data_IF_901810470607
#
_entry.id   IF_901810470607
#
_cell.length_a   1.000
_cell.length_b   1.000
_cell.length_c   1.000
_cell.angle_alpha   90.00
_cell.angle_beta   90.00
_cell.angle_gamma   90.00
#
_symmetry.space_group_name_H-M   'P 1'
#
loop_
_entity.id
_entity.type
_entity.pdbx_description
1 polymer ?
#
# COMPACT_ATOMS: atom_id res chain seq x y z
N UNK A 1 -55.11 36.08 -6.26
CA UNK A 1 -54.46 35.93 -7.09
C UNK A 1 -52.86 35.46 -6.25
N UNK A 2 -52.75 34.10 -7.60
CA UNK A 2 -51.39 33.76 -7.08
C UNK A 2 -50.41 34.46 -8.29
N UNK A 3 -49.03 35.38 -7.29
CA UNK A 3 -47.74 36.30 -7.65
C UNK A 3 -46.98 35.55 -8.10
N UNK A 4 -46.86 34.62 -9.76
CA UNK A 4 -45.64 33.99 -9.86
C UNK A 4 -44.85 34.95 -10.47
N UNK A 5 -43.78 34.65 -9.38
CA UNK A 5 -42.44 34.52 -9.45
C UNK A 5 -41.52 34.99 -10.88
N UNK A 6 -40.73 35.82 -11.00
CA UNK A 6 -40.41 35.94 -12.27
C UNK A 6 -39.01 34.84 -12.51
N UNK A 7 -39.07 33.87 -13.06
CA UNK A 7 -38.25 32.90 -13.58
C UNK A 7 -37.18 33.85 -14.51
N UNK A 8 -36.07 34.33 -13.24
CA UNK A 8 -34.58 34.48 -14.01
C UNK A 8 -33.87 33.24 -14.81
N UNK A 9 -33.57 33.84 -16.22
CA UNK A 9 -32.78 32.91 -17.05
C UNK A 9 -31.70 33.08 -16.89
N UNK A 10 -30.35 32.00 -17.19
CA UNK A 10 -29.08 32.44 -17.18
C UNK A 10 -28.80 33.34 -18.50
N UNK A 11 -28.14 34.29 -18.29
CA UNK A 11 -27.57 34.84 -19.31
C UNK A 11 -26.30 34.48 -20.10
N UNK A 12 -26.14 34.13 -21.19
CA UNK A 12 -25.04 33.51 -22.09
C UNK A 12 -23.71 33.98 -21.83
N UNK A 13 -23.64 35.37 -21.00
CA UNK A 13 -22.62 35.79 -20.78
C UNK A 13 -21.75 35.11 -19.72
N UNK A 14 -23.06 34.81 -18.52
CA UNK A 14 -22.91 34.30 -17.40
C UNK A 14 -22.07 32.25 -17.48
N UNK A 15 -23.45 31.61 -18.80
CA UNK A 15 -22.30 30.45 -18.71
C UNK A 15 -20.97 30.44 -19.46
N UNK A 16 -21.05 31.36 -20.34
CA UNK A 16 -19.17 31.49 -21.24
C UNK A 16 -18.19 31.76 -19.81
N UNK A 17 -18.68 33.17 -18.70
CA UNK A 17 -17.69 33.20 -17.59
C UNK A 17 -17.32 31.85 -16.63
N UNK A 18 -18.43 30.96 -16.75
CA UNK A 18 -18.78 29.43 -15.91
C UNK A 18 -17.73 28.52 -16.75
N UNK A 19 -17.70 28.27 -18.11
CA UNK A 19 -16.73 27.60 -18.25
C UNK A 19 -15.36 28.08 -18.61
N UNK A 20 -15.27 29.14 -18.81
CA UNK A 20 -13.43 29.97 -18.27
C UNK A 20 -13.22 29.68 -17.50
N UNK A 21 -13.69 29.68 -16.36
CA UNK A 21 -13.40 29.17 -14.99
C UNK A 21 -12.98 28.09 -14.87
N UNK A 22 -14.20 27.14 -15.19
CA UNK A 22 -13.53 25.84 -15.00
C UNK A 22 -12.48 25.59 -15.91
N UNK A 23 -12.30 25.78 -16.69
CA UNK A 23 -11.18 25.70 -17.87
C UNK A 23 -10.36 25.70 -16.96
N UNK A 24 -9.69 27.05 -16.36
CA UNK A 24 -8.62 27.76 -15.68
C UNK A 24 -8.25 26.84 -14.46
N UNK A 25 -9.13 26.19 -14.12
CA UNK A 25 -9.22 25.18 -12.81
C UNK A 25 -8.88 23.67 -12.89
N UNK A 26 -9.45 23.41 -13.90
CA UNK A 26 -8.93 22.15 -14.50
C UNK A 26 -7.25 22.34 -14.69
N UNK A 27 -7.08 22.77 -15.54
CA UNK A 27 -5.97 22.91 -15.77
C UNK A 27 -4.65 22.99 -14.25
N UNK A 28 -4.88 23.61 -13.27
CA UNK A 28 -4.79 24.08 -11.98
C UNK A 28 -4.14 22.46 -11.19
N UNK A 29 -5.73 21.57 -11.36
CA UNK A 29 -5.57 20.80 -10.51
C UNK A 29 -5.13 19.55 -10.62
N UNK A 30 -5.39 18.94 -12.37
CA UNK A 30 -4.81 17.82 -13.26
C UNK A 30 -3.46 17.50 -13.01
N UNK A 31 -2.16 18.08 -12.46
CA UNK A 31 -1.21 17.77 -12.13
C UNK A 31 -1.06 17.54 -10.59
N UNK A 32 -2.36 17.54 -9.80
CA UNK A 32 -1.63 17.64 -8.50
C UNK A 32 -2.98 16.08 -8.55
N UNK A 33 -3.58 15.12 -9.41
CA UNK A 33 -3.59 14.10 -9.91
C UNK A 33 -3.15 12.82 -10.52
N UNK A 34 -1.90 13.62 -10.87
CA UNK A 34 -1.14 12.89 -11.58
C UNK A 34 0.20 12.51 -11.08
N UNK A 35 0.44 12.41 -9.77
CA UNK A 35 1.84 12.26 -8.75
C UNK A 35 1.47 10.74 -8.38
N UNK A 36 1.36 9.25 -9.62
CA UNK A 36 1.03 8.06 -8.95
C UNK A 36 2.18 7.71 -7.91
N UNK A 37 3.37 8.43 -7.75
CA UNK A 37 4.69 7.88 -7.15
C UNK A 37 3.93 7.52 -6.05
N UNK A 38 3.66 8.77 -5.20
CA UNK A 38 2.96 8.63 -3.71
C UNK A 38 1.58 7.92 -3.63
N UNK A 39 1.24 7.33 -4.13
CA UNK A 39 -0.18 6.58 -4.03
C UNK A 39 0.20 5.22 -4.29
N UNK A 40 1.16 5.43 -5.13
CA UNK A 40 1.72 3.65 -5.04
C UNK A 40 2.81 3.20 -4.50
N UNK A 41 3.32 3.81 -3.36
CA UNK A 41 4.14 4.13 -2.46
C UNK A 41 3.54 3.34 -1.18
N UNK A 42 1.97 3.90 -0.91
CA UNK A 42 1.40 3.76 0.49
C UNK A 42 0.71 2.71 0.08
N UNK A 43 0.36 2.53 -0.98
CA UNK A 43 -0.63 0.94 -1.53
C UNK A 43 0.64 0.08 -0.88
N UNK A 44 1.46 0.05 -1.60
CA UNK A 44 2.95 -1.34 -1.31
C UNK A 44 3.01 -0.99 0.14
N UNK A 45 3.46 -0.25 1.13
CA UNK A 45 3.35 0.07 2.16
C UNK A 45 2.22 -0.54 2.88
N UNK A 46 1.02 -0.59 2.66
CA UNK A 46 -0.67 -1.18 3.61
C UNK A 46 -0.09 -3.00 3.03
N UNK A 47 0.19 -3.01 1.18
CA UNK A 47 0.45 -4.40 1.41
C UNK A 47 1.47 -4.95 1.65
N UNK A 48 2.08 -4.38 1.86
CA UNK A 48 3.40 -5.50 2.63
C UNK A 48 3.11 -5.49 4.53
N UNK A 49 2.66 -4.77 5.31
CA UNK A 49 1.79 -4.87 6.37
C UNK A 49 0.65 -5.70 6.38
N UNK A 50 -0.23 -5.91 5.89
CA UNK A 50 -1.06 -6.78 5.32
C UNK A 50 -0.36 -8.26 5.31
N UNK A 51 0.37 -8.69 4.60
CA UNK A 51 1.17 -9.16 3.92
C UNK A 51 2.20 -10.03 5.27
N UNK A 52 2.56 -9.00 5.54
CA UNK A 52 3.00 -9.47 7.29
C UNK A 52 2.58 -9.98 8.19
N UNK A 53 1.56 -9.26 8.30
CA UNK A 53 0.22 -10.12 9.42
C UNK A 53 -0.42 -11.62 8.64
N UNK A 54 0.03 -11.63 7.55
CA UNK A 54 -0.74 -12.67 7.03
C UNK A 54 0.11 -13.65 7.52
N UNK A 55 1.72 -13.71 7.01
CA UNK A 55 2.74 -14.88 7.45
C UNK A 55 2.72 -14.71 8.91
N UNK A 56 2.60 -13.72 10.04
CA UNK A 56 2.86 -14.22 11.19
C UNK A 56 1.35 -15.00 11.71
N UNK A 57 0.42 -14.40 11.51
CA UNK A 57 -1.19 -15.83 11.53
C UNK A 57 -0.61 -16.95 11.08
N UNK A 58 -0.03 -16.81 9.90
CA UNK A 58 0.29 -18.18 9.21
C UNK A 58 1.47 -18.89 10.33
N UNK A 59 1.77 -18.75 10.55
CA UNK A 59 3.34 -19.24 11.88
C UNK A 59 2.69 -19.75 13.04
N UNK A 60 1.76 -19.10 13.59
CA UNK A 60 0.58 -19.56 14.59
C UNK A 60 -0.31 -20.21 14.50
N UNK A 61 -0.91 -20.26 13.32
CA UNK A 61 -1.75 -21.45 13.01
C UNK A 61 -1.62 -22.70 12.63
N UNK A 62 -0.34 -22.64 11.97
CA UNK A 62 0.64 -24.13 11.76
C UNK A 62 1.29 -24.41 12.86
N UNK A 63 1.09 -25.11 13.65
CA UNK A 63 1.53 -25.89 14.80
C UNK A 63 2.51 -27.02 14.38
N UNK A 64 3.25 -26.73 13.29
CA UNK A 64 4.34 -27.47 12.85
C UNK A 64 5.54 -26.34 12.61
N UNK A 65 6.82 -26.79 12.88
CA UNK A 65 8.15 -26.53 12.48
C UNK A 65 8.05 -25.77 11.14
N UNK A 66 7.30 -25.04 10.45
CA UNK A 66 6.96 -24.46 9.58
C UNK A 66 7.74 -22.76 9.61
N UNK A 67 8.83 -22.60 9.24
CA UNK A 67 9.77 -21.67 9.35
C UNK A 67 8.88 -20.81 8.28
N UNK A 68 7.54 -19.88 8.44
CA UNK A 68 7.29 -19.16 7.50
C UNK A 68 7.66 -17.61 7.59
N UNK A 69 8.18 -17.64 6.13
CA UNK A 69 9.56 -16.65 5.88
C UNK A 69 8.09 -15.49 4.78
N UNK A 70 8.85 -14.24 5.59
CA UNK A 70 8.26 -13.25 4.53
C UNK A 70 9.79 -12.68 3.98
N UNK A 71 9.50 -12.58 2.85
CA UNK A 71 10.62 -12.11 1.65
C UNK A 71 10.35 -10.80 0.50
N UNK A 72 10.99 -10.12 0.97
CA UNK A 72 10.30 -8.41 0.09
C UNK A 72 11.66 -9.11 -1.68
N UNK A 73 11.28 -8.55 -2.94
CA UNK A 73 12.01 -9.21 -3.62
C UNK A 73 11.69 -7.99 -4.69
N UNK A 74 13.02 -7.16 -4.67
CA UNK A 74 13.15 -5.89 -5.42
C UNK A 74 13.23 -5.84 -7.01
N UNK A 75 13.96 -7.18 -7.22
CA UNK A 75 14.29 -7.40 -8.29
C UNK A 75 13.16 -7.63 -8.75
N UNK A 76 11.78 -9.22 -8.80
CA UNK A 76 11.06 -9.65 -8.92
C UNK A 76 9.91 -8.45 -8.47
N UNK A 77 10.08 -7.43 -7.93
CA UNK A 77 8.31 -6.24 -7.80
C UNK A 77 7.28 -7.12 -7.35
N UNK A 78 7.74 -7.87 -6.40
CA UNK A 78 6.83 -9.25 -5.10
C UNK A 78 7.44 -8.91 -3.29
N UNK A 79 6.40 -9.06 -3.35
CA UNK A 79 6.37 -9.63 -1.93
C UNK A 79 5.92 -10.89 -1.22
N UNK A 80 6.75 -11.98 -1.19
CA UNK A 80 6.50 -13.60 -0.83
C UNK A 80 6.04 -13.91 0.46
N UNK A 81 5.17 -14.91 1.00
CA UNK A 81 5.21 -15.51 1.68
C UNK A 81 5.52 -16.99 1.88
N UNK A 82 6.48 -17.63 2.43
CA UNK A 82 7.09 -19.26 2.32
C UNK A 82 7.40 -19.75 3.16
N UNK A 83 6.43 -20.72 3.01
CA UNK A 83 6.48 -22.04 3.94
C UNK A 83 6.67 -22.94 3.70
N UNK A 84 6.34 -24.53 4.69
CA UNK A 84 6.62 -25.44 4.56
C UNK A 84 5.39 -26.60 5.05
N UNK A 85 4.39 -26.72 4.13
CA UNK A 85 3.94 -28.18 4.97
C UNK A 85 3.36 -28.72 4.03
N UNK A 86 3.81 -30.20 3.92
CA UNK A 86 3.69 -31.34 3.16
C UNK A 86 4.33 -30.73 1.68
N UNK A 87 5.18 -30.02 1.94
CA UNK A 87 5.69 -29.35 0.60
C UNK A 87 6.02 -27.97 0.59
N UNK A 88 6.70 -27.21 -0.25
CA UNK A 88 7.17 -25.72 -0.01
C UNK A 88 5.95 -25.38 -0.76
N UNK A 89 5.34 -24.54 0.05
CA UNK A 89 3.97 -23.64 -0.23
C UNK A 89 4.44 -21.85 -0.41
N UNK A 90 4.12 -21.49 -1.27
CA UNK A 90 4.12 -19.84 -1.73
C UNK A 90 3.31 -19.05 -1.86
N UNK A 91 3.16 -17.78 -1.47
CA UNK A 91 1.95 -16.89 -1.46
C UNK A 91 3.12 -15.69 -2.20
N UNK A 92 2.40 -15.10 -3.39
CA UNK A 92 3.40 -14.45 -4.02
C UNK A 92 1.90 -12.73 -4.09
N UNK A 93 2.50 -11.25 -3.68
CA UNK A 93 2.03 -10.51 -4.31
C UNK A 93 2.88 -9.69 -5.11
N UNK A 94 2.30 -9.47 -6.47
CA UNK A 94 3.07 -8.73 -6.91
C UNK A 94 3.22 -7.10 -6.74
N UNK A 95 3.86 -6.28 -7.03
CA UNK A 95 3.87 -4.96 -6.43
C UNK A 95 4.49 -3.90 -7.83
N UNK A 96 3.81 -2.49 -7.64
CA UNK A 96 4.32 -2.04 -8.94
C UNK A 96 5.73 -1.62 -9.76
N UNK A 97 6.28 -2.37 -10.65
CA UNK A 97 7.58 -2.13 -11.17
C UNK A 97 8.53 -0.83 -10.82
N UNK A 98 7.36 0.34 -10.75
CA UNK A 98 7.93 1.48 -10.42
C UNK A 98 8.61 2.04 -9.23
N UNK A 99 7.94 0.55 -8.09
CA UNK A 99 8.07 0.49 -6.33
C UNK A 99 9.22 -0.13 -6.31
N UNK A 100 10.59 0.50 -5.25
CA UNK A 100 11.72 -0.32 -5.70
C UNK A 100 11.15 -0.44 -3.48
N UNK A 101 11.06 -1.83 -3.43
CA UNK A 101 11.85 -1.79 -2.05
C UNK A 101 12.86 -2.45 -1.49
N UNK A 102 13.36 -2.71 -0.31
CA UNK A 102 14.29 -3.14 0.27
C UNK A 102 14.26 -4.71 0.25
N UNK A 103 15.08 -5.21 0.04
CA UNK A 103 14.71 -7.04 -0.65
C UNK A 103 15.47 -7.24 0.70
N UNK A 104 14.73 -8.55 2.10
CA UNK A 104 15.09 -8.86 3.11
C UNK A 104 14.12 -10.24 3.23
N UNK A 105 14.44 -10.87 3.94
CA UNK A 105 13.88 -11.76 4.38
C UNK A 105 13.88 -12.20 6.01
N UNK A 106 12.23 -12.03 6.40
CA UNK A 106 12.01 -11.98 7.95
C UNK A 106 11.57 -13.48 8.13
N UNK A 107 12.25 -14.10 9.27
CA UNK A 107 11.38 -15.18 9.54
C UNK A 107 10.60 -15.51 10.78
N UNK A 108 9.26 -15.75 11.21
CA UNK A 108 8.24 -15.62 12.35
C UNK A 108 8.24 -17.33 12.92
N UNK A 109 8.14 -17.15 13.96
CA UNK A 109 8.56 -18.15 15.07
C UNK A 109 7.11 -18.89 14.87
N UNK A 110 6.62 -19.99 15.66
CA UNK A 110 4.96 -20.33 16.27
C UNK A 110 4.38 -19.52 17.20
N UNK A 111 5.23 -18.29 18.17
CA UNK A 111 4.02 -17.69 18.55
C UNK A 111 3.90 -16.72 17.83
N UNK A 112 4.81 -16.32 16.63
CA UNK A 112 4.17 -15.05 15.87
C UNK A 112 5.78 -14.32 16.21
N UNK A 113 6.61 -14.32 16.73
CA UNK A 113 7.49 -13.43 17.25
C UNK A 113 8.35 -14.05 15.78
N UNK A 114 9.79 -12.49 15.84
CA UNK A 114 10.67 -12.72 14.76
C UNK A 114 11.76 -13.73 14.56
N UNK A 115 11.86 -14.57 14.45
CA UNK A 115 13.35 -15.74 14.92
C UNK A 115 14.18 -14.42 14.49
N UNK A 116 15.28 -14.25 15.71
CA UNK A 116 16.19 -13.67 15.28
C UNK A 116 16.43 -12.54 17.00
N UNK A 117 14.93 -11.99 17.25
CA UNK A 117 14.37 -11.39 18.12
C UNK A 117 14.40 -9.78 17.83
N UNK A 118 15.05 -9.50 16.73
CA UNK A 118 15.34 -7.87 16.45
C UNK A 118 14.20 -7.75 15.57
N UNK A 119 13.77 -6.19 15.46
CA UNK A 119 12.48 -5.42 14.82
C UNK A 119 13.96 -5.14 12.91
N UNK A 120 12.78 -5.32 12.49
CA UNK A 120 13.38 -5.10 10.81
C UNK A 120 12.40 -3.82 10.20
N UNK A 121 13.25 -2.95 9.79
CA UNK A 121 13.10 -1.72 8.77
C UNK A 121 13.16 -2.16 7.35
N UNK A 122 12.14 -1.97 6.82
CA UNK A 122 11.86 -2.17 5.29
C UNK A 122 11.86 -1.02 4.57
N UNK A 123 12.06 -0.36 3.65
CA UNK A 123 12.45 1.10 3.31
C UNK A 123 11.37 0.57 1.54
N UNK A 124 10.47 1.53 1.26
CA UNK A 124 10.08 2.23 0.23
C UNK A 124 10.16 2.99 -0.50
N UNK A 125 10.37 3.16 -1.66
CA UNK A 125 10.94 4.08 -2.69
C UNK A 125 12.07 4.64 -1.94
N UNK A 126 13.29 3.84 -1.40
CA UNK A 126 14.76 4.81 -0.87
C UNK A 126 14.00 5.58 0.98
N UNK A 127 13.41 5.14 1.14
CA UNK A 127 12.65 5.82 2.06
C UNK A 127 11.05 7.01 2.74
N UNK A 128 11.12 6.90 1.24
CA UNK A 128 9.84 7.79 1.09
C UNK A 128 8.49 7.66 2.30
N UNK A 129 8.65 5.94 2.28
CA UNK A 129 7.81 5.18 3.13
C UNK A 129 8.41 3.82 3.99
N UNK A 130 8.32 3.58 5.09
CA UNK A 130 9.08 2.60 6.10
C UNK A 130 7.85 1.56 6.77
N UNK A 131 8.21 0.55 6.64
CA UNK A 131 7.74 -0.35 7.38
C UNK A 131 8.27 -1.09 8.37
N UNK A 132 7.97 -0.87 9.58
CA UNK A 132 8.77 -1.61 10.86
C UNK A 132 7.99 -3.07 11.41
N UNK A 133 8.75 -4.45 11.41
CA UNK A 133 8.21 -5.14 12.06
C UNK A 133 8.82 -5.57 12.98
N UNK A 134 8.20 -5.46 14.40
CA UNK A 134 8.88 -5.27 15.62
C UNK A 134 9.64 -6.97 16.34
N UNK A 135 9.94 -6.70 16.91
CA UNK A 135 10.62 -8.26 17.25
C UNK A 135 9.23 -9.18 17.82
N UNK A 136 8.50 -8.38 18.18
CA UNK A 136 7.14 -9.68 18.49
C UNK A 136 6.00 -9.52 17.07
N UNK A 137 6.82 -9.37 16.11
CA UNK A 137 5.98 -9.72 14.84
C UNK A 137 4.81 -8.71 14.59
N UNK A 138 4.55 -7.89 15.02
CA UNK A 138 3.40 -6.84 14.49
C UNK A 138 4.14 -5.84 13.80
N UNK A 139 3.84 -5.53 12.58
CA UNK A 139 4.18 -4.85 11.34
C UNK A 139 3.36 -3.43 11.48
N UNK A 140 3.87 -2.29 11.77
CA UNK A 140 3.00 -1.11 11.43
C UNK A 140 4.08 -0.06 10.17
N UNK A 141 3.53 1.09 9.53
CA UNK A 141 3.98 2.33 9.06
C UNK A 141 4.66 3.00 9.88
N UNK A 142 6.15 3.55 10.00
CA UNK A 142 6.93 4.68 10.49
C UNK A 142 6.39 5.89 9.84
#
# INVERSE_FOLDING_TARGET
>A
MEMSAPQRGFTLIELITVILILGFLSVAVLPRFLQPDSFQSRTVQDQLISTARQAQQLAMSKAVSANVQLITDNSNHRIRISYTEGGSQVIDTDIPSATNITSTSVAYNKHGDLVGGSAVDISINGGERNVRIESSGYAHAL
#
